data_IF_733034114107
#
_entry.id   IF_733034114107
#
_cell.length_a   1.000
_cell.length_b   1.000
_cell.length_c   1.000
_cell.angle_alpha   90.00
_cell.angle_beta   90.00
_cell.angle_gamma   90.00
#
_symmetry.space_group_name_H-M   'P 1'
#
loop_
_entity.id
_entity.type
_entity.pdbx_description
1 polymer ?
#
# COMPACT_ATOMS: atom_id res chain seq x y z
N UNK A 1 -7.52 -15.86 7.14
CA UNK A 1 -7.20 -15.41 5.96
C UNK A 1 -7.88 -15.76 5.21
N UNK A 2 -8.30 -14.59 4.37
CA UNK A 2 -9.11 -14.98 3.17
C UNK A 2 -8.72 -13.95 2.07
N UNK A 3 -8.81 -14.63 0.87
CA UNK A 3 -8.78 -13.18 -0.05
C UNK A 3 -10.12 -12.57 -0.34
N UNK A 4 -9.36 -11.15 -0.11
CA UNK A 4 -10.54 -9.82 -0.42
C UNK A 4 -10.80 -8.64 -0.64
N UNK A 5 -11.43 -8.35 -1.97
CA UNK A 5 -11.23 -7.14 -2.81
C UNK A 5 -11.78 -5.98 -1.78
N UNK A 6 -11.21 -5.49 -1.02
CA UNK A 6 -11.76 -3.96 0.38
C UNK A 6 -11.57 -3.09 -0.96
N UNK A 7 -10.89 -2.90 -2.24
CA UNK A 7 -10.61 -1.80 -3.15
C UNK A 7 -11.64 -1.89 -4.24
N UNK A 8 -12.61 -2.99 -4.07
CA UNK A 8 -13.75 -3.16 -5.28
C UNK A 8 -14.09 -1.95 -5.59
N UNK A 9 -14.87 -0.60 -5.16
CA UNK A 9 -15.21 0.93 -5.14
C UNK A 9 -14.40 2.10 -5.76
N UNK A 10 -12.84 0.97 -5.90
CA UNK A 10 -12.22 2.13 -6.89
C UNK A 10 -12.17 2.09 -8.22
N UNK A 11 -12.55 3.48 -8.83
CA UNK A 11 -12.68 3.27 -10.50
C UNK A 11 -11.54 2.30 -10.85
N UNK A 12 -11.68 1.75 -11.90
CA UNK A 12 -10.69 1.48 -13.06
C UNK A 12 -10.13 2.33 -13.40
N UNK A 13 -9.02 2.85 -13.29
CA UNK A 13 -8.15 3.68 -14.25
C UNK A 13 -7.83 3.19 -15.54
N UNK A 14 -7.65 3.79 -16.91
CA UNK A 14 -6.98 3.36 -17.78
C UNK A 14 -5.47 3.24 -17.42
N UNK A 15 -4.67 2.36 -17.57
CA UNK A 15 -3.29 2.24 -17.56
C UNK A 15 -2.58 2.01 -18.58
N UNK A 16 -2.13 3.11 -19.77
CA UNK A 16 -1.47 3.31 -20.65
C UNK A 16 0.09 2.49 -20.28
N UNK A 17 -0.09 1.08 -20.08
CA UNK A 17 1.35 0.33 -19.82
C UNK A 17 2.32 0.02 -20.97
N UNK A 18 1.57 0.64 -22.35
CA UNK A 18 2.57 0.21 -23.38
C UNK A 18 3.40 1.52 -23.60
N UNK A 19 2.83 2.72 -23.06
CA UNK A 19 3.36 4.16 -23.68
C UNK A 19 4.66 3.69 -22.01
N UNK A 20 4.16 3.63 -20.90
CA UNK A 20 5.50 3.20 -19.57
C UNK A 20 6.57 2.43 -20.20
N UNK A 21 5.90 1.26 -20.76
CA UNK A 21 6.84 0.54 -20.71
C UNK A 21 8.00 0.88 -21.99
N UNK A 22 7.63 1.64 -22.80
CA UNK A 22 8.71 2.50 -23.61
C UNK A 22 9.03 3.12 -23.45
N UNK A 23 9.09 4.03 -22.28
CA UNK A 23 9.47 5.25 -21.45
C UNK A 23 10.32 4.74 -21.04
N UNK A 24 10.62 3.18 -20.36
CA UNK A 24 11.06 2.95 -18.57
C UNK A 24 12.62 2.75 -19.12
N UNK A 25 13.70 3.53 -17.84
CA UNK A 25 14.56 3.34 -18.08
C UNK A 25 15.18 3.15 -16.76
N UNK A 26 16.55 2.88 -16.43
CA UNK A 26 17.36 2.59 -15.14
C UNK A 26 16.77 3.82 -14.36
N UNK A 27 16.93 4.84 -14.99
CA UNK A 27 16.57 6.85 -14.63
C UNK A 27 15.69 6.66 -14.22
N UNK A 28 14.54 6.43 -14.64
CA UNK A 28 12.96 5.98 -14.28
C UNK A 28 12.54 5.79 -13.22
N UNK A 29 13.51 4.15 -13.03
CA UNK A 29 13.48 3.38 -11.87
C UNK A 29 14.16 4.25 -10.70
N UNK A 30 15.31 4.76 -10.40
CA UNK A 30 15.98 5.49 -9.51
C UNK A 30 15.22 5.99 -9.34
N UNK A 31 14.67 7.38 -9.93
CA UNK A 31 13.48 8.65 -9.75
C UNK A 31 12.53 7.99 -8.97
N UNK A 32 12.14 7.09 -9.08
CA UNK A 32 11.02 6.31 -8.95
C UNK A 32 10.83 5.94 -7.40
N UNK A 33 12.24 5.17 -7.05
CA UNK A 33 12.33 4.77 -5.69
C UNK A 33 12.71 5.44 -5.13
N UNK A 34 13.30 6.98 -5.21
CA UNK A 34 13.05 8.05 -4.64
C UNK A 34 12.30 8.39 -3.43
N UNK A 35 10.70 7.85 -3.78
CA UNK A 35 9.32 8.60 -3.54
C UNK A 35 9.51 10.08 -3.23
N UNK A 36 10.03 10.82 -4.13
CA UNK A 36 10.22 12.22 -4.08
C UNK A 36 8.82 12.66 -4.45
N UNK A 37 9.03 14.26 -4.93
CA UNK A 37 8.46 14.82 -5.39
C UNK A 37 8.14 14.43 -7.13
N UNK A 38 8.84 14.10 -7.22
CA UNK A 38 8.88 13.62 -9.07
C UNK A 38 8.23 12.12 -8.91
N UNK A 39 8.37 11.21 -7.90
CA UNK A 39 7.18 10.23 -8.09
C UNK A 39 5.70 10.89 -7.75
N UNK A 40 5.26 11.59 -6.36
CA UNK A 40 4.02 11.64 -6.49
C UNK A 40 3.26 13.00 -7.34
N UNK A 41 3.86 14.36 -7.80
CA UNK A 41 3.53 14.87 -8.26
C UNK A 41 4.12 15.58 -9.59
N UNK A 42 5.20 14.62 -9.94
CA UNK A 42 5.99 15.02 -11.41
C UNK A 42 5.11 14.18 -13.20
N UNK A 43 5.69 14.35 -13.73
CA UNK A 43 5.49 13.61 -14.92
C UNK A 43 4.65 12.46 -14.52
N UNK A 44 3.90 11.84 -15.35
CA UNK A 44 3.50 10.34 -15.43
C UNK A 44 4.77 8.71 -15.15
N UNK A 45 5.84 9.34 -16.29
CA UNK A 45 6.66 8.54 -16.62
C UNK A 45 7.47 8.30 -15.21
N UNK A 46 7.58 8.86 -14.08
CA UNK A 46 7.79 8.69 -12.62
C UNK A 46 7.03 8.16 -11.88
N UNK A 47 5.68 7.77 -11.49
CA UNK A 47 4.93 7.65 -10.55
C UNK A 47 3.58 8.11 -11.06
N UNK A 48 2.85 8.96 -10.30
CA UNK A 48 2.14 8.89 -10.09
C UNK A 48 0.99 10.05 -11.16
N UNK A 49 1.86 11.13 -11.58
CA UNK A 49 1.32 12.00 -12.16
C UNK A 49 0.58 13.28 -11.99
N UNK A 50 0.66 13.24 -10.40
CA UNK A 50 -0.45 14.39 -9.59
C UNK A 50 -1.28 13.34 -8.62
N UNK A 51 -0.61 13.70 -7.14
CA UNK A 51 -1.45 12.85 -6.29
C UNK A 51 -2.61 13.35 -5.23
N UNK A 52 -3.25 13.62 -5.79
CA UNK A 52 -4.35 14.72 -4.96
C UNK A 52 -5.56 13.80 -4.61
N UNK A 53 -6.25 14.53 -3.51
CA UNK A 53 -7.08 13.69 -2.82
C UNK A 53 -8.30 14.07 -3.67
N UNK A 54 -9.19 12.85 -3.85
CA UNK A 54 -10.08 13.32 -4.73
C UNK A 54 -11.93 12.54 -4.54
N UNK A 55 -11.49 12.30 -3.22
CA UNK A 55 -12.61 11.26 -2.26
C UNK A 55 -12.79 10.04 -2.99
N UNK A 56 -11.81 9.44 -3.79
CA UNK A 56 -12.13 8.09 -4.36
C UNK A 56 -12.20 7.12 -2.84
N UNK A 57 -10.65 6.92 -1.26
CA UNK A 57 -10.87 6.33 -0.96
C UNK A 57 -12.37 6.37 0.33
N UNK A 58 -13.12 7.45 0.05
CA UNK A 58 -14.41 7.40 1.48
C UNK A 58 -14.97 6.10 1.06
N UNK A 59 -15.27 4.79 0.43
CA UNK A 59 -15.87 4.00 -0.32
C UNK A 59 -14.69 3.10 0.66
N UNK A 60 -13.70 2.83 0.28
CA UNK A 60 -12.69 2.01 0.64
C UNK A 60 -12.79 2.58 2.39
N UNK A 61 -12.55 3.15 2.77
CA UNK A 61 -12.22 3.49 4.18
C UNK A 61 -13.66 3.27 5.12
N UNK A 62 -15.12 3.13 4.37
CA UNK A 62 -16.11 1.97 5.32
C UNK A 62 -15.87 0.95 4.57
N UNK A 63 -15.56 0.24 3.35
CA UNK A 63 -15.25 -1.50 3.47
C UNK A 63 -14.42 -1.91 4.19
N UNK A 64 -13.44 -1.22 4.79
CA UNK A 64 -12.42 -1.77 5.99
C UNK A 64 -13.43 -1.74 6.99
N UNK A 65 -13.56 -0.30 7.64
CA UNK A 65 -14.48 -0.52 8.62
C UNK A 65 -15.48 -1.49 8.52
N UNK A 66 -16.23 -2.00 8.17
CA UNK A 66 -17.20 -2.92 8.00
C UNK A 66 -16.86 -4.12 8.12
N UNK A 67 -15.42 -4.26 7.21
CA UNK A 67 -14.78 -5.97 6.88
C UNK A 67 -14.35 -6.26 8.34
N UNK A 68 -13.49 -5.47 8.98
CA UNK A 68 -12.83 -5.22 10.61
C UNK A 68 -13.96 -4.98 11.70
N UNK A 69 -15.45 -4.78 11.20
CA UNK A 69 -15.93 -4.64 12.60
C UNK A 69 -15.91 -3.55 13.24
N UNK A 70 -14.64 -2.31 12.87
CA UNK A 70 -14.64 -1.26 13.56
C UNK A 70 -15.21 -0.23 14.21
N UNK A 71 -15.26 0.21 14.80
CA UNK A 71 -16.02 1.30 15.74
C UNK A 71 -15.52 2.42 15.90
N UNK A 72 -16.01 3.99 16.07
CA UNK A 72 -15.41 4.80 16.04
C UNK A 72 -14.15 4.82 17.70
N UNK A 73 -13.47 4.99 17.51
CA UNK A 73 -12.42 5.44 18.14
C UNK A 73 -11.28 4.12 18.65
N UNK A 74 -11.83 2.99 17.43
CA UNK A 74 -10.88 1.92 17.17
C UNK A 74 -9.84 2.34 16.48
N UNK A 75 -8.20 2.03 16.45
CA UNK A 75 -7.21 2.33 16.11
C UNK A 75 -6.63 1.75 14.75
N UNK A 76 -6.29 2.33 13.71
CA UNK A 76 -5.93 2.18 12.60
C UNK A 76 -4.92 2.98 12.32
N UNK A 77 -3.61 1.16 11.65
CA UNK A 77 -2.52 2.07 11.08
C UNK A 77 -2.57 1.50 9.08
N UNK A 78 -2.29 2.39 8.33
CA UNK A 78 -1.80 2.46 6.89
C UNK A 78 -0.10 2.90 6.85
N UNK A 79 0.11 1.68 6.26
CA UNK A 79 1.41 1.14 5.92
C UNK A 79 1.35 1.80 4.55
N UNK A 80 2.32 2.65 4.34
CA UNK A 80 2.39 3.68 2.85
C UNK A 80 1.72 4.39 2.58
N UNK A 81 1.31 4.93 3.45
CA UNK A 81 -0.19 6.14 3.66
C UNK A 81 0.13 7.20 2.40
N UNK A 82 0.59 6.96 1.95
CA UNK A 82 0.96 8.29 0.94
C UNK A 82 0.97 9.88 1.65
N UNK A 83 0.26 10.41 0.92
CA UNK A 83 -0.39 11.78 1.53
C UNK A 83 -1.18 11.75 2.91
N UNK A 84 -1.54 10.44 2.93
CA UNK A 84 -2.77 10.22 4.37
C UNK A 84 -4.35 10.28 3.41
N UNK A 85 -4.77 10.05 2.37
CA UNK A 85 -5.46 9.86 2.12
C UNK A 85 -6.73 9.34 2.32
N UNK A 86 -6.35 7.59 2.78
CA UNK A 86 -7.38 6.57 3.49
C UNK A 86 -7.58 7.02 4.66
N UNK A 87 -5.90 7.81 5.49
CA UNK A 87 -6.03 7.43 7.32
C UNK A 87 -7.28 9.10 7.13
N UNK A 88 -7.02 9.96 6.08
CA UNK A 88 -8.21 11.42 6.13
C UNK A 88 -9.64 10.68 6.18
N UNK A 89 -9.81 9.79 5.61
CA UNK A 89 -11.49 9.11 5.79
C UNK A 89 -11.71 8.55 6.72
N UNK A 90 -10.36 7.37 7.04
CA UNK A 90 -10.90 6.82 8.52
C UNK A 90 -11.56 7.81 9.61
N UNK A 91 -10.04 8.79 9.74
CA UNK A 91 -10.78 9.72 10.41
C UNK A 91 -12.06 10.76 10.67
N UNK A 92 -12.65 10.96 9.19
CA UNK A 92 -14.29 11.23 9.08
C UNK A 92 -15.30 10.28 9.37
N UNK A 93 -14.64 8.71 9.81
CA UNK A 93 -15.67 8.21 9.89
C UNK A 93 -15.68 7.63 11.73
N UNK A 94 -14.67 8.32 12.31
CA UNK A 94 -14.52 8.35 13.74
C UNK A 94 -13.58 7.19 14.12
N UNK A 95 -12.79 7.15 13.55
CA UNK A 95 -11.74 5.76 13.62
C UNK A 95 -10.22 6.68 13.94
N UNK A 96 -9.54 6.44 15.33
CA UNK A 96 -8.00 6.87 15.35
C UNK A 96 -7.32 6.22 14.54
N UNK A 97 -7.55 7.22 13.18
CA UNK A 97 -6.45 6.56 12.39
C UNK A 97 -5.12 7.43 12.30
N UNK A 98 -3.84 6.67 11.84
CA UNK A 98 -2.30 6.84 11.53
C UNK A 98 -1.81 6.17 10.33
N UNK A 99 -0.73 6.88 10.12
CA UNK A 99 0.07 6.34 8.97
C UNK A 99 1.26 6.62 8.84
N UNK A 100 2.15 5.64 8.23
CA UNK A 100 3.28 5.39 8.05
C UNK A 100 4.03 5.43 6.65
N UNK A 101 4.87 6.40 6.36
CA UNK A 101 5.18 6.25 4.69
C UNK A 101 6.86 6.89 4.95
N UNK A 102 7.27 6.30 3.92
CA UNK A 102 9.06 6.72 3.70
C UNK A 102 9.27 7.87 3.22
N UNK A 103 8.74 8.45 2.50
CA UNK A 103 8.59 9.70 1.78
C UNK A 103 8.30 10.63 2.56
N UNK A 104 9.25 11.30 2.77
CA UNK A 104 9.22 12.55 3.66
C UNK A 104 8.24 13.99 3.01
N UNK A 105 8.72 13.72 1.39
CA UNK A 105 7.71 14.45 0.82
C UNK A 105 6.47 14.94 0.62
N UNK A 106 6.05 13.16 0.92
CA UNK A 106 4.20 12.81 0.91
C UNK A 106 3.94 13.36 2.29
N UNK A 107 4.45 13.41 3.52
CA UNK A 107 4.25 13.38 4.80
C UNK A 107 4.31 15.33 4.80
N UNK A 108 4.90 15.58 4.20
CA UNK A 108 5.12 17.24 4.25
C UNK A 108 4.07 17.96 3.22
N UNK A 109 3.31 17.53 2.06
CA UNK A 109 2.61 17.99 0.93
C UNK A 109 0.88 16.59 1.39
N UNK A 110 0.68 16.20 2.26
CA UNK A 110 -0.34 15.67 3.09
C UNK A 110 -1.71 16.50 2.92
N UNK A 111 -2.68 15.82 3.27
CA UNK A 111 -4.21 16.56 3.69
C UNK A 111 -3.58 17.46 4.94
N UNK A 112 -4.37 18.78 5.40
CA UNK A 112 -4.41 19.35 6.53
C UNK A 112 -4.92 18.59 7.83
N UNK A 113 -6.05 18.06 7.04
CA UNK A 113 -6.98 16.86 8.50
C UNK A 113 -6.28 15.93 9.20
N UNK A 114 -4.90 15.31 8.36
CA UNK A 114 -4.01 14.35 8.85
C UNK A 114 -2.94 14.61 9.54
N UNK A 115 -2.64 16.27 9.73
CA UNK A 115 -1.94 16.67 10.25
C UNK A 115 -1.39 16.01 11.78
N UNK A 116 -0.42 15.82 12.28
CA UNK A 116 0.61 14.81 12.99
C UNK A 116 -0.10 13.70 13.25
N UNK A 117 -0.71 12.95 12.58
CA UNK A 117 -1.46 11.80 12.26
C UNK A 117 -0.20 10.79 11.84
N UNK A 118 0.32 11.48 10.66
CA UNK A 118 1.12 10.96 9.68
C UNK A 118 2.96 10.73 10.40
N UNK A 119 3.55 9.39 10.27
CA UNK A 119 4.93 9.39 10.73
C UNK A 119 5.64 8.38 9.79
N UNK A 120 7.09 9.39 9.25
CA UNK A 120 8.33 8.50 8.73
C UNK A 120 8.88 7.56 8.88
N UNK A 121 8.53 6.64 8.34
CA UNK A 121 9.36 5.29 8.68
C UNK A 121 8.84 4.49 7.59
N UNK A 122 9.74 2.69 7.52
CA UNK A 122 9.39 2.44 6.81
C UNK A 122 8.98 1.10 7.02
N UNK A 123 8.13 0.51 6.20
CA UNK A 123 7.22 -0.81 6.28
C UNK A 123 7.66 -1.72 7.19
N UNK A 124 9.17 -2.31 6.73
CA UNK A 124 9.32 -3.41 7.32
C UNK A 124 9.78 -2.95 8.79
N UNK A 125 9.96 -1.83 9.30
CA UNK A 125 10.85 -1.60 10.44
C UNK A 125 9.56 -0.57 11.26
N UNK A 126 8.06 -0.94 11.68
CA UNK A 126 7.07 -0.59 12.78
C UNK A 126 7.40 -0.25 14.13
N UNK A 127 8.05 0.79 14.54
CA UNK A 127 8.06 1.39 15.91
C UNK A 127 6.88 1.16 17.04
N UNK A 128 6.07 0.64 16.38
CA UNK A 128 4.59 0.27 17.76
C UNK A 128 4.39 -0.35 18.65
N UNK A 129 4.24 -0.05 19.57
CA UNK A 129 4.07 -1.86 20.46
C UNK A 129 3.21 -2.94 19.96
N UNK A 130 3.50 -4.07 20.75
CA UNK A 130 2.36 -5.26 19.74
C UNK A 130 1.05 -5.09 20.30
N UNK A 131 0.33 -5.50 19.89
CA UNK A 131 -1.38 -5.55 19.85
C UNK A 131 -1.65 -4.16 19.71
N UNK A 132 -1.09 -2.51 19.47
CA UNK A 132 -1.65 -1.11 19.58
C UNK A 132 -2.33 -1.04 18.38
N UNK A 133 -3.04 -1.63 17.93
CA UNK A 133 -3.78 -1.45 16.21
C UNK A 133 -4.97 -2.70 16.33
N UNK A 134 -6.52 -2.13 15.93
CA UNK A 134 -7.26 -3.24 15.61
C UNK A 134 -7.48 -3.65 14.81
N UNK A 135 -6.58 -2.85 13.59
CA UNK A 135 -6.39 -3.12 12.17
C UNK A 135 -5.10 -2.31 11.21
N UNK A 136 -4.69 -3.12 10.86
CA UNK A 136 -3.36 -2.72 10.08
C UNK A 136 -3.93 -2.46 8.47
N UNK A 137 -3.52 -1.86 7.98
CA UNK A 137 -3.82 -1.61 6.46
C UNK A 137 -2.45 -1.57 5.30
N UNK A 138 -2.22 -2.38 4.66
CA UNK A 138 -1.06 -1.96 3.25
C UNK A 138 -1.37 -2.03 2.17
N UNK A 139 -1.60 -0.95 1.56
CA UNK A 139 -1.90 -1.20 0.09
C UNK A 139 -0.89 -1.18 -0.66
N UNK A 140 -0.67 -1.48 -1.61
CA UNK A 140 0.71 -1.51 -3.32
C UNK A 140 2.13 -0.89 -2.22
N UNK A 141 2.44 -1.06 -1.19
CA UNK A 141 3.48 -0.92 -0.67
C UNK A 141 4.37 -1.69 -0.41
N UNK A 142 4.29 -3.15 0.45
CA UNK A 142 5.20 -3.77 1.14
C UNK A 142 6.11 -4.52 0.13
N UNK A 143 5.62 -4.84 -1.61
CA UNK A 143 5.81 -5.24 -2.64
C UNK A 143 7.30 -4.45 -3.07
N UNK A 144 7.77 -2.99 -2.66
CA UNK A 144 8.25 -2.39 -3.38
C UNK A 144 9.61 -2.35 -2.23
N UNK A 145 9.67 -3.67 -1.42
CA UNK A 145 10.52 -4.13 -0.44
C UNK A 145 11.43 -4.91 -1.31
N UNK A 146 12.86 -5.71 -0.97
CA UNK A 146 13.03 -6.84 -1.03
C UNK A 146 12.43 -7.73 -0.24
N UNK A 147 12.66 -9.29 -0.80
CA UNK A 147 12.01 -10.40 0.00
C UNK A 147 12.14 -10.45 1.48
N UNK A 148 13.03 -10.44 1.80
CA UNK A 148 13.58 -10.33 2.96
C UNK A 148 12.78 -9.12 3.96
N UNK A 149 12.89 -8.05 3.64
CA UNK A 149 12.30 -6.37 4.41
C UNK A 149 10.39 -7.08 4.00
N UNK A 150 10.42 -7.66 2.72
CA UNK A 150 8.73 -7.65 2.97
C UNK A 150 8.75 -8.72 4.43
N UNK A 151 9.35 -9.50 4.13
CA UNK A 151 8.50 -10.46 5.20
C UNK A 151 8.72 -9.81 6.62
N UNK A 152 9.78 -9.06 6.94
CA UNK A 152 10.01 -8.23 8.38
C UNK A 152 8.54 -7.37 8.26
N UNK A 153 7.94 -6.53 6.83
CA UNK A 153 6.54 -5.73 6.82
C UNK A 153 5.76 -7.04 7.59
N UNK A 154 5.46 -8.07 6.94
CA UNK A 154 4.16 -8.44 7.50
C UNK A 154 4.54 -9.35 8.81
N UNK A 155 5.54 -9.47 9.32
CA UNK A 155 5.72 -10.01 10.61
C UNK A 155 5.12 -9.05 11.57
N UNK A 156 6.04 -7.82 10.96
CA UNK A 156 5.37 -6.11 11.97
C UNK A 156 3.55 -6.16 12.13
N UNK A 157 3.06 -6.26 10.63
CA UNK A 157 1.97 -6.16 10.68
C UNK A 157 1.27 -6.80 11.43
N UNK A 158 1.53 -8.37 11.04
CA UNK A 158 1.09 -9.50 12.25
C UNK A 158 1.00 -8.75 14.00
N UNK A 159 2.43 -8.45 14.29
CA UNK A 159 2.72 -8.09 15.39
C UNK A 159 1.57 -6.99 15.88
N UNK A 160 1.25 -5.99 15.19
CA UNK A 160 0.42 -4.88 15.05
C UNK A 160 -0.36 -5.04 15.58
N UNK A 161 -1.39 -6.39 14.80
CA UNK A 161 -2.72 -6.72 15.17
C UNK A 161 -3.03 -7.79 14.49
N UNK A 162 -3.02 -8.80 15.29
CA UNK A 162 -2.66 -10.22 15.27
C UNK A 162 -4.28 -10.55 14.31
N UNK A 163 -3.90 -10.65 13.33
CA UNK A 163 -4.96 -11.59 12.62
C UNK A 163 -5.86 -10.78 11.81
N UNK A 164 -5.62 -9.27 11.97
CA UNK A 164 -6.53 -8.30 11.75
C UNK A 164 -5.46 -7.12 10.37
N UNK A 165 -5.00 -7.75 9.62
CA UNK A 165 -3.66 -7.29 8.59
C UNK A 165 -4.58 -7.33 7.44
N UNK A 166 -4.84 -6.25 6.87
CA UNK A 166 -4.66 -6.61 5.32
C UNK A 166 -3.77 -5.81 4.21
N UNK A 167 -3.28 -6.59 3.53
CA UNK A 167 -1.97 -6.70 2.30
C UNK A 167 -2.62 -6.77 1.00
N UNK A 168 -2.77 -5.57 0.28
CA UNK A 168 -2.98 -5.55 -1.48
C UNK A 168 -1.55 -5.67 -1.93
N UNK A 169 -1.13 -6.32 -2.65
CA UNK A 169 0.19 -6.29 -3.83
C UNK A 169 -0.20 -6.94 -4.79
N UNK A 170 0.70 -6.50 -5.74
CA UNK A 170 0.96 -7.05 -6.97
C UNK A 170 1.54 -8.52 -7.48
N UNK A 171 0.52 -8.86 -8.28
CA UNK A 171 0.78 -10.37 -8.53
C UNK A 171 0.54 -10.64 -9.82
N UNK A 172 0.50 -11.48 -10.47
CA UNK A 172 0.36 -12.34 -11.94
C UNK A 172 -0.35 -13.86 -11.67
N UNK A 173 -1.09 -14.10 -12.58
CA UNK A 173 -1.14 -15.50 -12.77
C UNK A 173 -0.92 -16.50 -13.83
N UNK A 174 0.04 -15.41 -14.75
CA UNK A 174 0.70 -16.45 -16.00
C UNK A 174 1.66 -15.79 -16.62
N UNK A 175 2.89 -16.25 -17.03
CA UNK A 175 3.95 -15.68 -17.59
C UNK A 175 3.74 -14.57 -18.26
N UNK A 176 2.38 -14.48 -19.06
CA UNK A 176 2.13 -12.96 -20.41
C UNK A 176 2.04 -11.94 -19.35
N UNK A 177 0.87 -11.98 -18.41
CA UNK A 177 0.51 -10.86 -17.30
C UNK A 177 2.55 -10.63 -16.42
N UNK A 178 3.04 -11.95 -15.95
CA UNK A 178 4.12 -11.53 -15.19
C UNK A 178 5.03 -10.49 -16.22
N UNK A 179 5.19 -10.81 -18.26
CA UNK A 179 5.99 -10.03 -18.84
C UNK A 179 5.24 -8.48 -18.74
N UNK A 180 3.88 -8.44 -19.18
CA UNK A 180 3.45 -7.18 -18.68
C UNK A 180 3.79 -6.37 -17.75
N UNK A 181 3.27 -7.20 -16.37
CA UNK A 181 4.09 -6.04 -15.37
C UNK A 181 5.37 -5.78 -15.24
N UNK A 182 6.53 -6.70 -15.85
CA UNK A 182 7.60 -6.36 -15.29
C UNK A 182 8.24 -5.64 -16.84
N UNK A 183 7.35 -5.55 -17.09
CA UNK A 183 7.78 -4.26 -18.71
C UNK A 183 7.32 -2.66 -17.82
N UNK A 184 6.64 -2.48 -17.17
CA UNK A 184 5.92 -1.51 -16.44
C UNK A 184 6.41 -0.41 -15.44
N UNK A 185 6.41 -1.62 -14.49
CA UNK A 185 6.38 -1.56 -12.97
C UNK A 185 7.82 -1.00 -12.94
N UNK A 186 7.86 0.28 -11.64
CA UNK A 186 9.03 1.33 -11.43
C UNK A 186 9.48 0.95 -9.80
N UNK A 187 8.82 0.47 -8.95
CA UNK A 187 8.87 0.76 -7.71
C UNK A 187 9.04 -0.95 -7.11
N UNK A 188 8.53 -1.55 -7.93
CA UNK A 188 8.32 -3.07 -6.63
C UNK A 188 9.67 -3.71 -6.94
N UNK A 189 9.96 -4.07 -5.92
CA UNK A 189 11.17 -4.92 -5.88
C UNK A 189 11.47 -6.19 -5.29
N UNK A 190 10.48 -7.09 -4.59
CA UNK A 190 9.60 -8.57 -4.63
C UNK A 190 8.16 -8.24 -5.51
N UNK A 191 8.10 -9.15 -6.05
CA UNK A 191 7.04 -9.40 -6.46
C UNK A 191 6.31 -11.30 -7.11
N UNK A 192 5.29 -12.01 -6.87
CA UNK A 192 5.64 -13.50 -7.35
C UNK A 192 4.40 -13.70 -7.65
N UNK A 193 3.97 -15.16 -8.14
CA UNK A 193 2.89 -15.33 -7.96
C UNK A 193 2.11 -15.71 -6.79
N UNK A 194 0.66 -15.88 -6.82
CA UNK A 194 -0.39 -16.20 -5.63
C UNK A 194 0.61 -17.80 -4.65
N UNK A 195 0.60 -18.05 -5.12
CA UNK A 195 2.02 -19.30 -4.15
C UNK A 195 2.82 -18.81 -3.66
N UNK A 196 3.71 -18.05 -4.54
CA UNK A 196 4.57 -16.80 -3.84
C UNK A 196 5.00 -16.56 -2.49
N UNK A 197 3.32 -15.51 -3.07
CA UNK A 197 3.30 -14.69 -1.82
C UNK A 197 2.83 -15.50 -0.49
N UNK A 198 1.71 -16.26 -1.10
CA UNK A 198 1.14 -17.01 0.18
C UNK A 198 2.36 -18.06 0.81
N UNK A 199 3.25 -18.33 0.39
CA UNK A 199 4.15 -19.04 1.07
C UNK A 199 5.15 -17.91 1.89
N UNK A 200 4.82 -16.68 1.55
CA UNK A 200 5.73 -15.40 2.36
C UNK A 200 5.22 -15.48 3.02
N UNK A 201 3.54 -15.51 3.48
CA UNK A 201 2.64 -14.98 4.23
C UNK A 201 3.26 -16.24 5.56
N UNK A 202 3.01 -17.44 5.00
CA UNK A 202 3.38 -18.47 5.86
C UNK A 202 4.74 -18.70 6.46
N UNK A 203 5.70 -17.82 6.16
CA UNK A 203 7.06 -17.50 6.61
C UNK A 203 7.07 -16.45 7.81
N UNK A 204 6.42 -15.53 7.46
CA UNK A 204 6.25 -14.54 8.15
C UNK A 204 5.11 -14.74 9.52
N UNK A 205 4.81 -15.85 9.30
CA UNK A 205 3.53 -15.59 10.51
C UNK A 205 2.21 -14.96 10.08
N UNK A 206 2.43 -13.97 9.10
CA UNK A 206 1.05 -13.32 8.60
C UNK A 206 0.04 -14.20 8.68
N UNK A 207 -1.67 -13.69 9.42
CA UNK A 207 -2.74 -14.42 9.51
C UNK A 207 -3.82 -13.81 8.74
N UNK A 208 -3.32 -12.33 8.76
CA UNK A 208 -4.25 -11.44 8.16
C UNK A 208 -4.81 -11.81 7.09
N UNK A 209 -5.80 -11.11 5.83
CA UNK A 209 -6.31 -11.00 4.51
C UNK A 209 -5.30 -10.09 3.80
N UNK A 210 -5.60 -10.44 2.51
CA UNK A 210 -4.87 -10.04 1.30
C UNK A 210 -5.79 -9.85 -0.02
N UNK A 211 -5.40 -9.68 -0.98
CA UNK A 211 -6.26 -9.27 -2.33
C UNK A 211 -4.53 -8.73 -3.20
N UNK A 212 -4.89 -9.73 -4.67
CA UNK A 212 -3.75 -9.23 -5.71
C UNK A 212 -4.09 -8.25 -6.64
N UNK A 213 -3.96 -7.46 -7.08
CA UNK A 213 -2.87 -6.45 -7.72
C UNK A 213 -2.86 -7.24 -8.91
N UNK A 214 -4.05 -7.72 -10.24
CA UNK A 214 -3.44 -8.18 -11.52
C UNK A 214 -3.67 -7.07 -12.39
N UNK A 215 -2.26 -6.74 -13.53
CA UNK A 215 -2.60 -5.98 -14.34
C UNK A 215 -2.97 -6.64 -16.13
N UNK A 216 -3.87 -6.74 -16.76
CA UNK A 216 -4.49 -7.21 -17.57
C UNK A 216 -4.29 -6.50 -18.98
#
# INVERSE_FOLDING_TARGET
MLEINLLRSIPKGKRNIAARASAKSAEHIRISREYGQMYFDGPREYGYGGFHYDGRWKSVAKDIVAHFGLSPGDRVLDVGCAKGFLVKDLLALGIDAFGVDISSYALLHCEPEVTGRLHLGSADRLIFPDGSFDAVISINTIHNLPRDRCLAALSSIERLAPGKGFVQVDSYLNADQKAIFESWVLTAMYHDYPEGWQQLFLESGYKGDWFWTIVD
#
